data_IF_484724781846
#
_entry.id   IF_484724781846
#
_cell.length_a   1.000
_cell.length_b   1.000
_cell.length_c   1.000
_cell.angle_alpha   90.00
_cell.angle_beta   90.00
_cell.angle_gamma   90.00
#
_symmetry.space_group_name_H-M   'P 1'
#
loop_
_entity.id
_entity.type
_entity.pdbx_description
1 polymer ?
#
# COMPACT_ATOMS: atom_id res chain seq x y z
N UNK A 1 -20.45 -1.20 38.29
CA UNK A 1 -20.96 -0.17 36.65
C UNK A 1 -20.83 -1.53 36.17
N UNK A 2 -21.83 -1.84 35.52
CA UNK A 2 -21.46 -2.78 33.83
C UNK A 2 -20.61 -2.45 33.42
N UNK A 3 -19.98 -3.36 32.86
CA UNK A 3 -18.84 -3.47 31.36
C UNK A 3 -19.53 -3.56 30.46
N UNK A 4 -19.83 -2.22 29.52
CA UNK A 4 -20.52 -2.11 28.40
C UNK A 4 -19.40 -3.18 27.47
N UNK A 5 -19.90 -4.07 27.05
CA UNK A 5 -19.10 -5.32 25.87
C UNK A 5 -19.08 -4.39 24.94
N UNK A 6 -17.76 -4.65 23.99
CA UNK A 6 -17.39 -4.31 23.21
C UNK A 6 -18.10 -5.42 21.78
N UNK A 7 -18.65 -5.28 21.05
CA UNK A 7 -19.11 -6.70 19.95
C UNK A 7 -18.59 -6.05 18.75
N UNK A 8 -18.37 -6.73 17.46
CA UNK A 8 -17.85 -6.64 16.16
C UNK A 8 -18.91 -7.72 15.85
N UNK A 9 -19.90 -7.39 15.15
CA UNK A 9 -21.15 -7.84 14.03
C UNK A 9 -20.55 -7.92 12.41
N UNK A 10 -19.92 -9.04 12.24
CA UNK A 10 -20.35 -9.29 10.32
C UNK A 10 -21.30 -9.84 10.30
N UNK A 11 -21.78 -9.20 8.64
CA UNK A 11 -22.78 -10.01 8.10
C UNK A 11 -22.00 -9.74 6.64
N UNK A 12 -22.18 -11.36 5.87
CA UNK A 12 -21.51 -11.64 4.64
C UNK A 12 -22.51 -11.76 3.86
N UNK A 13 -22.77 -10.85 2.44
CA UNK A 13 -23.68 -11.60 1.45
C UNK A 13 -22.71 -11.29 0.67
N UNK A 14 -23.46 -11.38 -0.97
CA UNK A 14 -22.80 -11.73 -2.00
C UNK A 14 -22.00 -10.67 -2.89
N UNK A 15 -22.71 -9.89 -2.60
CA UNK A 15 -22.37 -8.37 -3.31
C UNK A 15 -22.00 -7.47 -2.02
N UNK A 16 -22.32 -7.14 -0.88
CA UNK A 16 -22.01 -6.51 -0.05
C UNK A 16 -21.01 -7.05 1.89
N UNK A 17 -20.73 -6.80 2.36
CA UNK A 17 -19.23 -6.92 3.63
C UNK A 17 -19.67 -5.71 4.14
N UNK A 18 -20.64 -6.29 5.77
CA UNK A 18 -21.15 -5.09 6.65
C UNK A 18 -20.43 -5.67 7.97
N UNK A 19 -19.88 -4.55 8.50
CA UNK A 19 -18.78 -5.15 9.67
C UNK A 19 -19.77 -3.51 11.09
N UNK A 20 -20.57 -3.96 11.89
CA UNK A 20 -20.90 -2.70 12.80
C UNK A 20 -19.66 -3.37 14.09
N UNK A 21 -19.54 -2.20 14.76
CA UNK A 21 -18.54 -2.24 15.91
C UNK A 21 -19.48 -1.33 16.80
N UNK A 22 -19.94 -2.53 18.55
CA UNK A 22 -20.83 -1.84 19.16
C UNK A 22 -20.34 -1.51 20.60
N UNK A 23 -20.70 -0.40 21.43
CA UNK A 23 -20.51 -0.50 22.78
C UNK A 23 -21.77 -0.64 23.40
N UNK A 24 -21.79 -2.20 24.22
CA UNK A 24 -23.24 -2.90 24.93
C UNK A 24 -24.39 -2.86 23.69
N UNK A 25 -25.27 -2.08 23.54
CA UNK A 25 -26.47 -2.28 22.31
C UNK A 25 -26.27 -0.87 21.32
N UNK A 26 -25.26 -0.13 21.65
CA UNK A 26 -25.29 1.68 20.90
C UNK A 26 -24.38 0.67 20.05
N UNK A 27 -24.61 1.48 18.65
CA UNK A 27 -23.91 1.16 17.13
C UNK A 27 -22.75 2.79 17.55
N UNK A 28 -21.41 2.07 17.01
CA UNK A 28 -20.29 3.49 17.42
C UNK A 28 -19.70 3.73 15.92
N UNK A 29 -19.62 2.30 15.49
CA UNK A 29 -19.40 2.64 13.29
C UNK A 29 -19.75 1.41 12.83
N UNK A 30 -20.47 1.84 11.55
CA UNK A 30 -20.79 0.89 10.50
C UNK A 30 -19.47 0.58 9.39
N UNK A 31 -18.73 -0.12 9.28
CA UNK A 31 -18.88 -0.46 7.70
C UNK A 31 -19.14 -1.22 6.77
N UNK A 32 -19.23 -0.49 5.41
CA UNK A 32 -19.63 -1.30 4.07
C UNK A 32 -19.09 -1.68 3.21
N UNK A 33 -18.79 -2.64 2.99
CA UNK A 33 -17.73 -2.81 1.35
C UNK A 33 -18.62 -3.65 0.73
N UNK A 34 -18.28 -2.79 -0.84
CA UNK A 34 -19.13 -3.61 -1.89
C UNK A 34 -18.34 -4.63 -2.98
N UNK A 35 -18.65 -5.93 -3.27
CA UNK A 35 -18.01 -6.56 -3.37
C UNK A 35 -17.15 -5.78 -4.94
N UNK A 36 -18.24 -5.53 -5.60
CA UNK A 36 -17.47 -4.81 -6.88
C UNK A 36 -16.42 -3.66 -6.96
N UNK A 37 -16.48 -2.64 -5.55
CA UNK A 37 -15.39 -1.91 -5.53
C UNK A 37 -14.07 -2.32 -4.87
N UNK A 38 -13.15 -3.14 -5.68
CA UNK A 38 -12.13 -3.32 -4.81
C UNK A 38 -11.18 -2.30 -5.22
N UNK A 39 -10.78 -1.85 -3.97
CA UNK A 39 -9.97 -0.17 -4.16
C UNK A 39 -8.05 -1.31 -3.39
N UNK A 40 -7.44 -0.83 -4.52
CA UNK A 40 -6.19 -1.72 -3.58
C UNK A 40 -5.42 -1.08 -3.11
N UNK A 41 -5.47 0.04 -2.22
CA UNK A 41 -4.98 1.15 -1.56
C UNK A 41 -5.08 0.49 -0.17
N UNK A 42 -3.87 0.72 0.27
CA UNK A 42 -3.67 -0.14 1.47
C UNK A 42 -3.08 -1.82 1.62
N UNK A 43 -3.22 -1.87 0.58
CA UNK A 43 -2.36 -3.36 0.26
C UNK A 43 -1.19 -3.16 -0.28
N UNK A 44 -0.66 -4.58 0.99
CA UNK A 44 0.93 -4.81 0.76
C UNK A 44 1.28 -5.92 0.11
N UNK A 45 2.45 -5.54 -1.09
CA UNK A 45 3.24 -6.81 -1.77
C UNK A 45 4.20 -6.98 -1.75
N UNK A 46 4.96 -7.76 -2.10
CA UNK A 46 6.06 -8.17 -1.84
C UNK A 46 6.47 -8.17 -3.69
N UNK A 47 6.86 -6.90 -3.72
CA UNK A 47 7.15 -6.49 -5.64
C UNK A 47 8.57 -6.80 -5.54
N UNK A 48 9.11 -6.58 -7.48
CA UNK A 48 10.13 -6.72 -7.59
C UNK A 48 10.20 -5.22 -8.78
N UNK A 49 11.50 -4.81 -8.26
CA UNK A 49 12.08 -3.76 -9.06
C UNK A 49 12.23 -4.14 -10.52
N UNK A 50 11.68 -3.66 -11.62
CA UNK A 50 11.74 -4.03 -12.88
C UNK A 50 12.57 -3.17 -13.22
N UNK A 51 12.81 -1.52 -13.29
CA UNK A 51 13.61 -0.71 -13.96
C UNK A 51 13.60 0.52 -12.88
N UNK A 52 14.68 1.03 -13.00
CA UNK A 52 15.38 2.16 -12.06
C UNK A 52 15.29 3.28 -13.04
N UNK A 53 14.68 4.53 -13.22
CA UNK A 53 15.01 5.46 -13.79
C UNK A 53 15.29 6.90 -12.72
N UNK A 54 16.72 6.88 -12.75
CA UNK A 54 17.29 8.38 -12.46
C UNK A 54 16.56 9.73 -12.51
N UNK A 55 16.61 9.78 -13.73
CA UNK A 55 15.96 11.43 -14.27
C UNK A 55 14.70 12.12 -13.61
N UNK A 56 13.79 10.66 -12.31
CA UNK A 56 12.75 11.05 -11.88
C UNK A 56 12.72 10.84 -10.69
N UNK A 57 14.02 10.27 -10.28
CA UNK A 57 14.68 9.68 -8.99
C UNK A 57 13.21 8.75 -8.62
N UNK A 58 13.36 7.42 -9.17
CA UNK A 58 11.86 6.73 -9.16
C UNK A 58 12.46 5.19 -9.77
N UNK A 59 11.51 4.32 -9.17
CA UNK A 59 11.42 3.25 -10.01
C UNK A 59 10.19 2.24 -9.89
N UNK A 60 9.96 1.09 -10.84
CA UNK A 60 8.83 0.58 -11.66
C UNK A 60 9.13 -0.64 -11.15
N UNK A 61 7.91 -0.80 -10.13
CA UNK A 61 7.72 -2.28 -9.37
C UNK A 61 6.97 -3.02 -10.20
N UNK A 62 7.11 -3.85 -10.40
CA UNK A 62 5.99 -5.21 -10.79
C UNK A 62 5.40 -5.79 -9.26
N UNK A 63 4.25 -5.49 -8.86
CA UNK A 63 3.65 -5.97 -7.90
C UNK A 63 2.50 -7.21 -8.23
N UNK A 64 2.22 -7.92 -9.06
CA UNK A 64 1.72 -8.86 -10.09
C UNK A 64 0.48 -8.10 -10.93
N UNK A 65 0.14 -6.57 -10.69
CA UNK A 65 -0.56 -6.23 -11.19
C UNK A 65 -0.56 -5.67 -12.87
N UNK A 66 -1.44 -5.47 -13.68
CA UNK A 66 -1.11 -5.28 -15.64
C UNK A 66 -0.25 -3.85 -15.46
N UNK A 67 -0.02 -3.07 -14.44
CA UNK A 67 0.91 -2.28 -14.72
C UNK A 67 1.82 -1.76 -13.68
N UNK A 68 3.05 -1.76 -13.89
CA UNK A 68 4.02 -1.30 -12.92
C UNK A 68 3.44 -0.12 -11.91
N UNK A 69 3.87 -0.29 -10.56
CA UNK A 69 3.52 0.70 -9.93
C UNK A 69 4.95 1.89 -9.90
N UNK A 70 4.92 2.50 -9.11
CA UNK A 70 5.38 4.11 -9.07
C UNK A 70 6.36 4.20 -8.13
N UNK A 71 7.67 3.80 -7.50
CA UNK A 71 8.21 4.12 -6.54
C UNK A 71 8.87 5.31 -6.41
N UNK A 72 8.72 6.42 -5.83
CA UNK A 72 9.73 7.58 -5.91
C UNK A 72 10.67 7.49 -4.35
N UNK A 73 11.82 7.70 -4.89
CA UNK A 73 12.87 8.23 -3.95
C UNK A 73 12.46 9.08 -2.43
N UNK A 74 11.43 9.62 -2.42
CA UNK A 74 10.99 10.51 -1.26
C UNK A 74 10.38 9.47 -0.61
N UNK A 75 9.88 8.52 -1.10
CA UNK A 75 9.27 7.12 -0.65
C UNK A 75 9.07 6.02 0.05
N UNK A 76 10.71 5.74 -0.11
CA UNK A 76 11.94 4.59 0.29
C UNK A 76 12.11 4.84 1.90
N UNK A 77 11.73 3.97 2.70
CA UNK A 77 12.25 4.40 3.98
C UNK A 77 13.93 3.68 4.00
N UNK A 78 14.67 4.42 4.40
CA UNK A 78 16.17 4.59 4.00
C UNK A 78 16.60 3.73 5.25
N UNK A 79 15.83 3.32 6.14
CA UNK A 79 16.31 2.32 7.23
C UNK A 79 16.32 0.92 6.94
N UNK A 80 15.52 0.59 5.99
CA UNK A 80 14.86 -0.84 5.45
C UNK A 80 16.05 -0.77 4.66
N UNK A 81 16.05 0.14 3.25
CA UNK A 81 16.75 0.23 2.00
C UNK A 81 17.64 0.72 1.85
N UNK A 82 18.77 1.00 2.73
CA UNK A 82 20.27 1.27 2.69
C UNK A 82 21.01 1.85 1.27
N UNK A 83 21.33 3.30 0.98
CA UNK A 83 22.44 3.43 0.05
C UNK A 83 23.45 2.94 -0.36
N UNK A 84 23.95 2.02 -1.63
CA UNK A 84 25.48 1.30 -1.21
C UNK A 84 26.23 2.26 -0.58
N UNK A 85 26.14 3.73 -0.53
CA UNK A 85 27.36 4.44 -0.66
C UNK A 85 26.56 5.65 0.16
N UNK A 86 27.71 5.11 2.08
CA UNK A 86 27.59 6.53 2.48
C UNK A 86 28.19 7.67 1.91
N UNK A 87 27.38 8.95 1.45
CA UNK A 87 27.89 10.22 1.06
C UNK A 87 27.40 11.22 1.93
N UNK A 88 28.15 12.32 1.51
CA UNK A 88 27.49 13.93 2.13
C UNK A 88 26.20 14.00 1.39
N UNK A 89 25.08 14.17 1.96
CA UNK A 89 23.63 14.50 0.54
C UNK A 89 22.61 13.57 0.58
N UNK A 90 21.60 14.18 -0.01
CA UNK A 90 20.13 12.72 -0.43
C UNK A 90 20.73 11.89 -1.52
N UNK A 91 20.49 10.50 -1.35
CA UNK A 91 21.08 9.67 -1.76
C UNK A 91 20.69 9.46 -3.18
N UNK A 92 21.08 9.08 -4.18
CA UNK A 92 20.01 8.72 -5.62
C UNK A 92 19.68 7.80 -5.54
N UNK A 93 18.48 6.96 -6.09
CA UNK A 93 17.67 6.18 -6.68
C UNK A 93 18.39 5.09 -7.02
N UNK A 94 19.66 5.00 -7.77
CA UNK A 94 20.71 3.99 -8.09
C UNK A 94 21.53 3.90 -7.25
N UNK A 95 21.50 4.60 -5.89
CA UNK A 95 22.55 3.94 -4.60
C UNK A 95 21.50 3.04 -3.83
N UNK A 96 20.08 3.05 -4.05
CA UNK A 96 19.70 2.73 -3.16
C UNK A 96 18.54 1.08 -4.11
N UNK A 97 18.42 1.15 -4.69
CA UNK A 97 17.47 0.15 -5.65
C UNK A 97 18.22 -0.10 -6.97
N UNK A 98 18.11 -1.49 -7.43
CA UNK A 98 18.63 -2.03 -8.38
C UNK A 98 17.92 -3.17 -9.45
N UNK A 99 17.27 -2.89 -10.47
CA UNK A 99 16.53 -4.00 -11.03
C UNK A 99 16.43 -5.32 -10.46
N UNK A 100 15.64 -6.26 -10.42
CA UNK A 100 15.78 -7.79 -9.69
C UNK A 100 15.45 -7.34 -8.41
N UNK A 101 15.67 -6.05 -8.00
CA UNK A 101 15.22 -6.59 -5.84
C UNK A 101 13.96 -6.88 -5.94
N UNK A 102 14.04 -7.77 -4.96
CA UNK A 102 12.47 -7.49 -4.20
C UNK A 102 12.72 -6.61 -2.90
N UNK A 103 10.92 -5.66 -3.14
CA UNK A 103 10.87 -4.73 -2.05
C UNK A 103 9.56 -5.20 -1.96
N UNK A 104 9.27 -4.88 -0.15
CA UNK A 104 8.06 -4.64 0.07
C UNK A 104 7.82 -3.28 -0.30
N UNK A 105 6.29 -3.18 -0.67
CA UNK A 105 5.41 -1.79 -0.83
C UNK A 105 4.13 -1.97 -0.71
N UNK A 106 3.86 -0.55 -0.61
CA UNK A 106 2.41 -0.63 -0.20
C UNK A 106 1.52 0.36 -0.85
N UNK A 107 0.28 0.13 -1.96
CA UNK A 107 -0.09 1.13 -2.41
C UNK A 107 -1.03 2.39 -2.16
N UNK A 108 -0.37 3.52 -1.90
CA UNK A 108 -0.84 4.58 -1.34
C UNK A 108 -1.85 5.24 -2.49
N UNK A 109 -1.97 4.82 -3.67
CA UNK A 109 -3.31 5.66 -5.13
C UNK A 109 -3.40 4.42 -6.08
N UNK A 110 -4.68 4.24 -6.26
CA UNK A 110 -4.51 3.77 -7.39
C UNK A 110 -4.30 3.93 -8.76
N UNK A 111 -4.16 3.21 -9.76
CA UNK A 111 -4.39 3.45 -11.44
C UNK A 111 -5.44 4.45 -11.42
N UNK A 112 -4.54 5.55 -12.05
CA UNK A 112 -5.08 6.61 -13.00
C UNK A 112 -5.39 6.45 -14.48
N UNK A 113 -6.05 6.18 -15.07
CA UNK A 113 -6.11 5.45 -16.61
C UNK A 113 -5.01 5.97 -17.55
N UNK A 114 -3.72 6.47 -17.42
CA UNK A 114 -2.71 6.12 -18.32
C UNK A 114 -1.12 5.80 -17.50
N UNK A 115 -1.46 6.28 -15.58
CA UNK A 115 -0.39 5.84 -14.74
C UNK A 115 -0.61 4.72 -13.59
N UNK A 116 0.56 3.76 -13.59
CA UNK A 116 0.55 3.19 -12.90
C UNK A 116 0.41 3.45 -11.32
N UNK A 117 0.31 2.53 -10.33
CA UNK A 117 -0.71 2.85 -8.59
C UNK A 117 0.71 3.55 -8.18
N UNK A 118 0.45 4.46 -7.79
CA UNK A 118 1.68 4.89 -6.83
C UNK A 118 1.89 4.30 -5.21
#
# INVERSE_FOLDING_TARGET
MAELDHKILINVEDDETRIALLHGSKLDNLYIEQTHRTQKIGNIYCGKVVKVQPSFQAAFIDYGEERHGFLSLSDINFQVYKPSREGRGRPSITQVLKPGQKVLVQVIKDELAHKGAS
#
